data_IF_024845712889
#
_entry.id   IF_024845712889
#
_cell.length_a   1.000
_cell.length_b   1.000
_cell.length_c   1.000
_cell.angle_alpha   90.00
_cell.angle_beta   90.00
_cell.angle_gamma   90.00
#
_symmetry.space_group_name_H-M   'P 1'
#
loop_
_entity.id
_entity.type
_entity.pdbx_description
1 polymer ?
#
# COMPACT_ATOMS: atom_id res chain seq x y z
N UNK A 1 -42.25 -43.15 24.89
CA UNK A 1 -40.68 -43.75 24.99
C UNK A 1 -40.34 -43.67 23.87
N UNK A 2 -38.65 -43.13 23.91
CA UNK A 2 -37.84 -43.25 22.48
C UNK A 2 -37.38 -44.51 22.18
N UNK A 3 -37.04 -44.46 20.40
CA UNK A 3 -36.65 -45.72 19.91
C UNK A 3 -35.25 -45.77 20.32
N UNK A 4 -35.19 -46.91 20.59
CA UNK A 4 -33.95 -47.51 20.90
C UNK A 4 -32.41 -47.92 20.11
N UNK A 5 -33.09 -47.90 19.09
CA UNK A 5 -32.25 -48.11 17.78
C UNK A 5 -31.81 -47.19 16.29
N UNK A 6 -31.02 -47.29 15.47
CA UNK A 6 -31.22 -46.26 14.43
C UNK A 6 -32.51 -46.48 13.80
N UNK A 7 -32.45 -48.15 13.25
CA UNK A 7 -33.58 -48.50 12.42
C UNK A 7 -34.90 -48.77 12.80
N UNK A 8 -34.99 -49.11 13.68
CA UNK A 8 -36.74 -48.18 14.47
C UNK A 8 -36.81 -47.01 14.61
N UNK A 9 -35.78 -46.46 15.18
CA UNK A 9 -36.02 -44.54 14.86
C UNK A 9 -36.20 -44.54 13.52
N UNK A 10 -35.59 -44.41 12.41
CA UNK A 10 -35.78 -44.28 11.18
C UNK A 10 -37.28 -44.35 10.78
N UNK A 11 -37.86 -45.37 11.12
CA UNK A 11 -39.35 -46.11 10.47
C UNK A 11 -40.25 -44.71 11.52
N UNK A 12 -39.68 -44.83 12.78
CA UNK A 12 -40.59 -44.16 13.02
C UNK A 12 -40.32 -42.80 12.80
N UNK A 13 -39.44 -42.02 12.33
CA UNK A 13 -39.15 -40.55 12.26
C UNK A 13 -40.04 -40.68 10.70
N UNK A 14 -39.88 -41.49 9.64
CA UNK A 14 -40.55 -41.69 8.55
C UNK A 14 -42.32 -41.53 8.72
N UNK A 15 -42.82 -42.40 9.69
CA UNK A 15 -44.10 -42.26 10.02
C UNK A 15 -44.74 -40.92 10.62
N UNK A 16 -43.77 -40.21 11.31
CA UNK A 16 -44.12 -39.03 11.97
C UNK A 16 -44.07 -37.64 11.47
N UNK A 17 -43.45 -38.21 9.88
CA UNK A 17 -43.14 -36.76 8.90
C UNK A 17 -44.40 -36.93 8.19
N UNK A 18 -45.10 -38.30 7.91
CA UNK A 18 -46.18 -38.33 7.26
C UNK A 18 -47.55 -37.48 8.21
N UNK A 19 -47.77 -37.62 9.56
CA UNK A 19 -48.35 -37.39 10.92
C UNK A 19 -48.44 -35.43 10.67
N UNK A 20 -47.13 -34.96 10.38
CA UNK A 20 -46.98 -33.62 10.39
C UNK A 20 -48.53 -32.53 10.30
N UNK A 21 -49.25 -32.58 9.57
CA UNK A 21 -50.74 -32.05 10.20
C UNK A 21 -51.48 -31.87 11.63
N UNK A 22 -50.41 -33.16 12.20
CA UNK A 22 -51.38 -33.69 13.41
C UNK A 22 -50.45 -32.73 14.27
N UNK A 23 -49.50 -32.04 14.62
CA UNK A 23 -48.72 -31.04 15.33
C UNK A 23 -48.84 -29.62 15.54
N UNK A 24 -48.60 -29.28 16.77
CA UNK A 24 -48.88 -27.65 17.01
C UNK A 24 -47.76 -27.04 17.17
N UNK A 25 -47.31 -25.77 17.15
CA UNK A 25 -46.23 -25.22 17.66
C UNK A 25 -45.67 -25.12 18.94
N UNK A 26 -46.25 -25.81 20.03
CA UNK A 26 -46.08 -26.21 20.93
C UNK A 26 -45.14 -27.49 21.13
N UNK A 27 -45.69 -28.69 20.16
CA UNK A 27 -45.54 -29.77 19.59
C UNK A 27 -43.79 -29.84 19.64
N UNK A 28 -43.25 -28.66 18.49
CA UNK A 28 -42.35 -28.55 17.83
C UNK A 28 -41.17 -27.87 18.38
N UNK A 29 -41.51 -26.84 19.83
CA UNK A 29 -40.49 -26.42 20.99
C UNK A 29 -40.72 -27.31 21.61
N UNK A 30 -41.19 -28.20 22.19
CA UNK A 30 -41.26 -29.52 23.18
C UNK A 30 -40.43 -30.51 22.56
N UNK A 31 -40.29 -30.75 21.14
CA UNK A 31 -39.36 -31.66 20.53
C UNK A 31 -38.04 -30.88 20.45
N UNK A 32 -38.15 -29.73 20.34
CA UNK A 32 -36.62 -29.32 20.04
C UNK A 32 -35.59 -29.54 20.86
N UNK A 33 -35.72 -30.12 22.33
CA UNK A 33 -35.47 -29.48 23.71
C UNK A 33 -35.59 -30.98 24.63
N UNK A 34 -36.31 -31.93 23.81
CA UNK A 34 -35.92 -33.83 24.29
C UNK A 34 -35.27 -34.66 23.64
N UNK A 35 -34.74 -35.92 24.35
CA UNK A 35 -34.01 -36.42 24.42
C UNK A 35 -34.53 -37.45 23.47
N UNK A 36 -34.75 -37.63 22.38
CA UNK A 36 -35.10 -39.25 21.49
C UNK A 36 -34.41 -39.43 20.51
N UNK A 37 -33.51 -38.99 20.19
CA UNK A 37 -32.72 -38.96 18.92
C UNK A 37 -32.19 -40.21 19.29
N UNK A 38 -31.70 -41.51 18.62
CA UNK A 38 -30.62 -42.15 19.08
C UNK A 38 -29.81 -42.29 18.08
N UNK A 39 -28.44 -42.18 19.67
CA UNK A 39 -26.99 -42.45 18.35
C UNK A 39 -26.39 -43.52 18.82
N UNK A 40 -25.17 -43.67 18.81
CA UNK A 40 -24.41 -45.19 18.87
C UNK A 40 -24.32 -44.86 20.82
N UNK A 41 -24.23 -46.37 21.28
CA UNK A 41 -24.05 -46.88 22.36
C UNK A 41 -25.36 -46.48 23.37
N UNK A 42 -26.91 -46.36 23.00
CA UNK A 42 -27.83 -46.57 23.49
C UNK A 42 -27.87 -44.70 24.21
N UNK A 43 -27.29 -44.19 23.43
CA UNK A 43 -27.69 -43.11 24.22
C UNK A 43 -28.29 -42.33 23.30
N UNK A 44 -29.25 -41.24 24.07
CA UNK A 44 -30.08 -39.84 23.11
C UNK A 44 -29.73 -38.97 23.19
N UNK A 45 -29.75 -37.95 22.27
CA UNK A 45 -29.75 -36.69 22.11
C UNK A 45 -30.57 -35.79 21.54
N UNK A 46 -30.82 -34.96 21.98
CA UNK A 46 -31.65 -33.35 21.66
C UNK A 46 -31.79 -33.39 20.19
N UNK A 47 -32.66 -32.64 19.62
CA UNK A 47 -32.03 -32.30 18.02
C UNK A 47 -31.95 -30.79 17.73
N UNK A 48 -31.71 -30.14 18.97
CA UNK A 48 -30.53 -28.93 18.67
C UNK A 48 -29.69 -29.24 19.29
N UNK A 49 -28.87 -30.13 19.65
CA UNK A 49 -27.49 -30.48 19.81
C UNK A 49 -27.24 -31.56 18.53
N UNK A 50 -27.84 -32.01 18.01
CA UNK A 50 -27.10 -32.70 16.52
C UNK A 50 -27.57 -32.03 15.29
N UNK A 51 -26.73 -32.60 14.54
CA UNK A 51 -26.67 -31.96 13.20
C UNK A 51 -26.71 -32.59 12.08
N UNK A 52 -27.42 -32.23 10.87
CA UNK A 52 -27.83 -32.74 9.62
C UNK A 52 -26.30 -33.28 8.95
N UNK A 53 -25.48 -34.34 8.44
CA UNK A 53 -24.58 -35.05 7.89
C UNK A 53 -24.36 -33.91 6.29
N UNK A 54 -23.47 -33.09 6.64
CA UNK A 54 -22.75 -32.30 5.31
C UNK A 54 -22.58 -33.10 3.96
N UNK A 55 -23.04 -32.55 2.80
CA UNK A 55 -22.34 -33.43 1.60
C UNK A 55 -20.75 -33.89 1.46
N UNK A 56 -20.32 -32.86 2.11
CA UNK A 56 -18.65 -32.81 2.52
C UNK A 56 -18.25 -33.57 3.99
N UNK A 57 -18.03 -34.91 3.94
CA UNK A 57 -17.23 -35.71 5.46
C UNK A 57 -16.39 -34.91 6.41
N UNK A 58 -15.84 -34.22 6.11
CA UNK A 58 -14.50 -33.58 6.45
C UNK A 58 -14.93 -33.38 7.98
N UNK A 59 -16.05 -32.22 8.30
CA UNK A 59 -16.24 -32.10 9.66
C UNK A 59 -16.52 -33.19 10.18
N UNK A 60 -16.88 -34.78 10.39
CA UNK A 60 -17.89 -35.36 10.86
C UNK A 60 -17.82 -35.78 12.11
N UNK A 61 -16.41 -35.22 12.87
CA UNK A 61 -15.80 -35.54 14.66
C UNK A 61 -15.88 -34.14 15.38
N UNK A 62 -16.38 -32.84 14.76
CA UNK A 62 -16.50 -31.82 15.48
C UNK A 62 -18.11 -31.84 15.63
N UNK A 63 -18.96 -32.45 15.61
CA UNK A 63 -20.28 -32.16 15.66
C UNK A 63 -20.60 -33.80 15.92
N UNK A 64 -22.02 -34.32 16.61
CA UNK A 64 -22.67 -35.02 16.59
C UNK A 64 -23.45 -35.31 15.62
N UNK A 65 -23.09 -36.02 14.20
CA UNK A 65 -24.51 -36.06 13.29
C UNK A 65 -24.70 -37.13 13.06
N UNK A 66 -26.13 -36.76 12.53
CA UNK A 66 -27.39 -37.82 12.32
C UNK A 66 -27.47 -38.15 10.56
N UNK A 67 -27.77 -39.24 10.25
CA UNK A 67 -28.63 -39.67 8.87
C UNK A 67 -29.86 -40.70 8.87
N UNK A 68 -30.80 -39.97 9.31
CA UNK A 68 -32.10 -41.48 9.08
C UNK A 68 -32.78 -41.30 7.48
N UNK A 69 -31.87 -41.17 6.71
CA UNK A 69 -32.68 -40.77 5.13
C UNK A 69 -33.44 -39.73 4.83
N UNK A 70 -33.53 -39.04 3.81
CA UNK A 70 -34.97 -37.87 3.62
C UNK A 70 -35.80 -37.43 4.00
N UNK A 71 -36.74 -38.59 4.38
CA UNK A 71 -37.87 -38.67 4.54
C UNK A 71 -37.73 -38.15 6.58
N UNK A 72 -37.21 -38.80 7.58
CA UNK A 72 -36.39 -39.35 8.45
C UNK A 72 -36.36 -37.69 9.00
N UNK A 73 -35.04 -37.43 7.91
CA UNK A 73 -34.79 -35.77 8.27
C UNK A 73 -35.20 -34.89 7.67
N UNK A 74 -36.12 -34.86 7.27
CA UNK A 74 -37.62 -33.91 6.99
C UNK A 74 -37.90 -33.57 8.03
N UNK A 75 -38.48 -34.54 8.91
CA UNK A 75 -39.53 -34.16 10.03
C UNK A 75 -38.04 -34.05 11.55
N UNK A 76 -36.90 -34.54 11.29
CA UNK A 76 -35.74 -33.72 12.40
C UNK A 76 -35.59 -32.65 11.88
N UNK A 77 -35.69 -31.87 11.11
CA UNK A 77 -35.84 -31.04 10.56
C UNK A 77 -36.17 -29.79 10.76
N UNK A 78 -37.75 -30.16 11.34
CA UNK A 78 -38.79 -29.46 11.92
C UNK A 78 -38.75 -29.68 13.75
N UNK A 79 -37.87 -30.80 13.75
CA UNK A 79 -37.85 -30.71 15.34
C UNK A 79 -36.28 -30.22 15.82
N UNK A 80 -35.57 -29.28 14.72
CA UNK A 80 -34.53 -28.80 14.92
C UNK A 80 -33.79 -29.10 14.52
N UNK A 81 -33.14 -30.33 14.33
CA UNK A 81 -32.10 -30.21 13.74
C UNK A 81 -31.66 -29.79 12.81
N UNK A 82 -29.94 -29.69 11.94
CA UNK A 82 -29.59 -28.38 10.95
C UNK A 82 -28.95 -28.77 10.68
N UNK A 83 -28.12 -27.93 9.83
CA UNK A 83 -27.02 -28.05 9.41
C UNK A 83 -26.21 -26.93 10.07
N UNK A 84 -25.07 -27.46 10.62
CA UNK A 84 -24.22 -26.06 10.70
C UNK A 84 -24.01 -25.20 10.60
N UNK A 85 -24.38 -23.98 11.36
CA UNK A 85 -24.20 -22.37 11.55
C UNK A 85 -22.58 -22.16 11.66
N UNK A 86 -22.30 -21.21 11.19
CA UNK A 86 -21.12 -20.23 11.32
C UNK A 86 -21.05 -20.18 13.21
N UNK A 87 -21.86 -19.86 13.88
CA UNK A 87 -22.16 -19.47 14.67
C UNK A 87 -22.47 -21.22 15.68
N UNK A 88 -22.17 -21.65 15.64
CA UNK A 88 -22.22 -23.33 16.14
C UNK A 88 -20.36 -23.63 15.80
N UNK A 89 -19.45 -23.40 14.94
CA UNK A 89 -18.32 -23.22 14.35
C UNK A 89 -17.54 -22.37 15.59
N UNK A 90 -18.09 -20.73 15.40
CA UNK A 90 -17.44 -20.02 16.51
C UNK A 90 -17.48 -20.66 18.13
N UNK A 91 -18.35 -21.24 18.39
CA UNK A 91 -18.76 -21.68 19.97
C UNK A 91 -17.67 -22.60 20.30
N UNK A 92 -17.78 -23.73 19.25
CA UNK A 92 -16.52 -24.53 18.90
C UNK A 92 -14.89 -23.64 19.47
N UNK A 93 -14.51 -22.73 18.70
CA UNK A 93 -13.36 -22.15 18.48
C UNK A 93 -12.95 -21.83 19.91
N UNK A 94 -13.99 -21.04 20.82
CA UNK A 94 -14.01 -20.48 22.12
C UNK A 94 -14.06 -21.44 23.38
N UNK A 95 -14.00 -22.88 23.03
CA UNK A 95 -14.21 -23.66 24.09
C UNK A 95 -12.79 -24.53 24.92
N UNK A 96 -12.45 -24.02 25.64
CA UNK A 96 -10.53 -24.82 25.87
C UNK A 96 -11.23 -25.73 26.33
N UNK A 97 -11.87 -26.73 27.01
CA UNK A 97 -12.09 -28.37 26.96
C UNK A 97 -11.75 -29.22 26.19
N UNK A 98 -12.14 -28.82 25.17
CA UNK A 98 -12.08 -29.72 24.20
C UNK A 98 -10.37 -30.07 23.65
N UNK A 99 -10.60 -31.12 24.44
CA UNK A 99 -9.31 -32.47 24.10
C UNK A 99 -9.12 -32.63 22.69
N UNK A 100 -10.29 -32.43 22.33
CA UNK A 100 -10.66 -33.09 20.08
C UNK A 100 -9.62 -32.57 19.36
N UNK A 101 -9.21 -31.56 19.57
CA UNK A 101 -8.23 -30.44 18.95
C UNK A 101 -6.88 -31.70 18.46
N UNK A 102 -6.16 -32.55 20.11
CA UNK A 102 -5.41 -33.52 19.82
C UNK A 102 -5.86 -34.83 19.06
N UNK A 103 -6.69 -35.29 19.63
CA UNK A 103 -7.30 -36.35 19.18
C UNK A 103 -8.04 -37.12 17.83
N UNK A 104 -8.20 -36.43 16.94
CA UNK A 104 -9.18 -36.29 15.93
C UNK A 104 -8.44 -35.80 14.51
N UNK A 105 -7.25 -35.11 14.56
CA UNK A 105 -6.49 -34.30 13.67
C UNK A 105 -7.49 -34.02 12.57
N UNK A 106 -7.63 -32.42 12.66
CA UNK A 106 -8.28 -31.62 11.52
C UNK A 106 -7.11 -32.35 10.19
N UNK A 107 -8.01 -32.37 8.91
CA UNK A 107 -7.30 -33.24 7.44
C UNK A 107 -7.68 -31.72 6.86
N UNK A 108 -6.54 -31.54 5.58
CA UNK A 108 -6.24 -30.39 5.20
C UNK A 108 -7.80 -29.78 4.22
N UNK A 109 -8.68 -30.84 4.09
CA UNK A 109 -10.21 -29.89 3.54
C UNK A 109 -10.71 -29.06 4.55
N UNK A 110 -10.80 -29.88 6.28
CA UNK A 110 -11.24 -28.75 7.39
C UNK A 110 -10.69 -27.66 7.65
N UNK A 111 -9.10 -27.24 7.19
CA UNK A 111 -8.63 -26.23 7.10
C UNK A 111 -8.77 -25.24 6.23
N UNK A 112 -8.81 -25.43 4.71
CA UNK A 112 -9.79 -25.28 3.61
C UNK A 112 -10.97 -24.60 3.78
N UNK A 113 -11.87 -25.42 4.40
CA UNK A 113 -12.93 -24.63 4.91
C UNK A 113 -13.24 -23.71 5.83
N UNK A 114 -12.06 -24.23 6.62
CA UNK A 114 -12.38 -22.74 7.89
C UNK A 114 -12.08 -21.54 7.47
N UNK A 115 -11.15 -21.66 6.11
CA UNK A 115 -10.52 -19.96 5.88
C UNK A 115 -11.56 -19.48 5.38
N UNK A 116 -12.43 -20.18 4.76
CA UNK A 116 -13.82 -19.22 3.86
C UNK A 116 -14.97 -19.18 4.70
N UNK A 117 -14.62 -19.80 5.56
CA UNK A 117 -16.21 -19.94 6.42
C UNK A 117 -16.04 -18.57 7.56
N UNK A 118 -17.27 -17.78 7.73
CA UNK A 118 -17.32 -16.91 8.38
C UNK A 118 -17.58 -17.07 10.01
N UNK A 119 -16.84 -17.35 10.93
CA UNK A 119 -17.03 -18.08 12.27
C UNK A 119 -16.26 -17.09 13.40
N UNK A 120 -15.71 -16.25 12.74
CA UNK A 120 -14.87 -14.70 14.29
C UNK A 120 -15.54 -14.29 14.44
N UNK A 121 -15.91 -14.01 15.45
CA UNK A 121 -16.59 -12.93 15.69
C UNK A 121 -15.89 -11.56 16.18
N UNK A 122 -16.30 -10.53 15.46
CA UNK A 122 -15.57 -8.73 16.16
C UNK A 122 -16.81 -8.00 16.80
N UNK A 123 -16.37 -7.03 16.96
CA UNK A 123 -17.65 -6.50 17.45
C UNK A 123 -18.49 -6.34 17.07
N UNK A 124 -19.97 -6.01 17.49
CA UNK A 124 -21.06 -5.45 17.01
C UNK A 124 -22.09 -7.11 16.58
N UNK A 125 -21.68 -8.49 17.44
CA UNK A 125 -22.15 -9.78 16.80
C UNK A 125 -22.31 -10.17 14.99
N UNK A 126 -21.07 -9.70 14.75
CA UNK A 126 -20.87 -9.60 13.05
C UNK A 126 -19.61 -11.05 13.47
N UNK A 127 -19.88 -11.72 12.08
CA UNK A 127 -19.06 -13.00 12.37
C UNK A 127 -18.24 -12.40 10.91
N UNK A 128 -16.76 -12.88 10.37
CA UNK A 128 -16.10 -12.73 9.32
C UNK A 128 -15.26 -13.80 9.35
N UNK A 129 -14.59 -13.57 8.17
CA UNK A 129 -13.55 -14.53 7.47
C UNK A 129 -11.98 -14.89 8.73
N UNK A 130 -11.70 -15.62 8.42
CA UNK A 130 -10.67 -15.82 8.88
C UNK A 130 -9.40 -15.04 8.64
N UNK A 131 -9.48 -15.08 6.82
CA UNK A 131 -8.78 -14.32 6.36
C UNK A 131 -8.78 -12.70 5.60
N UNK A 132 -9.60 -12.56 6.57
CA UNK A 132 -10.30 -11.20 6.30
C UNK A 132 -10.06 -10.31 7.69
N UNK A 133 -9.46 -10.89 8.89
CA UNK A 133 -8.85 -10.32 10.00
C UNK A 133 -7.42 -10.63 10.28
N UNK A 134 -7.00 -9.43 11.08
CA UNK A 134 -5.42 -10.03 11.62
C UNK A 134 -5.93 -10.10 13.34
N UNK A 135 -4.51 -10.93 13.34
CA UNK A 135 -4.14 -10.79 14.70
C UNK A 135 -3.41 -9.31 15.37
N UNK A 136 -4.00 -8.96 16.45
CA UNK A 136 -3.62 -8.50 17.56
C UNK A 136 -2.38 -7.52 17.25
N UNK A 137 -1.72 -6.38 16.84
CA UNK A 137 -0.24 -6.26 16.60
C UNK A 137 -0.21 -5.64 18.51
N UNK A 138 1.55 -5.86 18.54
CA UNK A 138 1.73 -5.64 19.78
C UNK A 138 1.83 -3.96 19.84
N UNK A 139 2.43 -3.48 19.04
CA UNK A 139 1.81 -2.25 18.68
C UNK A 139 0.39 -1.84 17.98
N UNK A 140 0.05 -1.14 19.03
CA UNK A 140 -1.66 -0.94 19.62
C UNK A 140 -1.61 -0.02 18.68
N UNK A 141 -1.32 1.17 18.52
CA UNK A 141 -1.61 2.11 17.52
C UNK A 141 -1.86 1.95 15.91
N UNK A 142 -1.20 0.92 15.29
CA UNK A 142 -1.52 -0.24 14.29
C UNK A 142 -2.46 -0.77 14.04
N UNK A 143 -2.97 -1.23 15.06
CA UNK A 143 -3.80 -2.09 15.54
C UNK A 143 -5.58 -1.25 14.69
N UNK A 144 -5.48 0.28 14.43
CA UNK A 144 -6.80 0.91 14.37
C UNK A 144 -6.63 0.97 12.70
N UNK A 145 -5.73 0.71 11.88
CA UNK A 145 -5.89 0.55 10.08
C UNK A 145 -6.54 -0.78 10.09
N UNK A 146 -6.99 -2.06 10.67
CA UNK A 146 -7.09 -2.98 10.36
C UNK A 146 -8.38 -3.70 11.25
N UNK A 147 -8.99 -4.78 10.60
CA UNK A 147 -9.62 -5.33 11.49
C UNK A 147 -8.71 -6.76 12.03
N UNK A 148 -9.00 -6.71 13.60
CA UNK A 148 -7.99 -7.27 14.04
C UNK A 148 -8.88 -8.06 15.17
N UNK A 149 -8.29 -9.42 15.79
CA UNK A 149 -9.06 -10.20 16.78
C UNK A 149 -7.45 -10.74 18.31
N UNK A 150 -8.60 -10.96 18.93
CA UNK A 150 -7.50 -11.09 20.46
C UNK A 150 -8.02 -12.41 21.35
N UNK A 151 -8.41 -13.21 21.26
CA UNK A 151 -8.63 -14.53 21.94
C UNK A 151 -7.79 -15.14 22.95
N UNK A 152 -6.21 -14.17 22.82
CA UNK A 152 -5.25 -15.13 23.65
C UNK A 152 -4.34 -15.86 23.00
N UNK A 153 -3.30 -16.70 23.57
CA UNK A 153 -2.02 -17.45 23.11
C UNK A 153 -2.82 -18.71 22.09
N UNK A 154 -3.57 -19.89 22.86
CA UNK A 154 -3.93 -21.08 22.43
C UNK A 154 -5.28 -20.67 21.50
N UNK A 155 -5.87 -19.74 21.64
CA UNK A 155 -7.44 -19.24 20.67
C UNK A 155 -6.16 -18.67 19.49
N UNK A 156 -5.23 -17.83 19.29
CA UNK A 156 -5.05 -17.41 18.45
C UNK A 156 -4.00 -18.46 17.40
N UNK A 157 -3.29 -19.34 18.05
CA UNK A 157 -2.95 -20.30 17.70
C UNK A 157 -3.83 -20.87 16.64
N UNK A 158 -4.63 -21.39 16.87
CA UNK A 158 -5.91 -22.08 16.37
C UNK A 158 -6.03 -21.33 15.05
N UNK A 159 -6.27 -19.80 15.11
CA UNK A 159 -6.99 -18.50 14.14
C UNK A 159 -5.88 -18.63 13.01
N UNK A 160 -4.77 -18.74 13.73
CA UNK A 160 -3.65 -18.76 12.85
C UNK A 160 -3.62 -19.73 12.19
N UNK A 161 -4.18 -21.31 12.29
CA UNK A 161 -3.92 -22.46 11.44
C UNK A 161 -5.00 -21.86 10.51
N UNK A 162 -6.06 -21.67 10.92
CA UNK A 162 -7.33 -21.33 10.24
C UNK A 162 -7.53 -19.65 9.01
N UNK A 163 -6.36 -19.28 8.74
CA UNK A 163 -6.04 -18.64 7.96
C UNK A 163 -5.83 -16.79 8.72
N UNK A 164 -6.27 -16.88 9.75
CA UNK A 164 -5.80 -15.38 10.22
C UNK A 164 -4.54 -15.37 10.88
N UNK A 165 -3.98 -13.79 10.28
CA UNK A 165 -2.76 -13.85 10.40
C UNK A 165 -2.02 -12.04 11.00
N UNK A 166 -0.98 -12.18 11.23
CA UNK A 166 -0.28 -11.22 11.16
C UNK A 166 0.20 -10.31 9.90
N UNK A 167 -0.22 -9.00 9.87
CA UNK A 167 -0.58 -7.74 8.95
C UNK A 167 1.22 -7.80 8.12
N UNK A 168 1.05 -8.21 6.88
CA UNK A 168 2.16 -8.49 6.12
C UNK A 168 2.76 -6.93 5.63
N UNK A 169 3.79 -7.09 4.87
CA UNK A 169 4.86 -5.77 4.28
C UNK A 169 3.54 -5.47 2.91
N UNK A 170 2.42 -6.27 2.35
CA UNK A 170 1.75 -6.12 1.23
C UNK A 170 0.60 -5.33 2.08
N UNK A 171 0.40 -5.87 3.30
CA UNK A 171 -1.41 -5.50 3.97
C UNK A 171 -1.21 -3.57 4.02
N UNK A 172 0.55 -3.41 4.97
CA UNK A 172 1.23 -2.15 5.23
C UNK A 172 0.75 -1.21 4.17
N UNK A 173 1.12 -1.84 2.77
CA UNK A 173 1.18 -1.11 1.53
C UNK A 173 -0.12 -0.93 1.04
N UNK A 174 -1.09 -1.46 1.06
CA UNK A 174 -2.80 -1.45 0.82
C UNK A 174 -3.01 -0.09 1.66
N UNK A 175 -2.43 -0.17 2.92
CA UNK A 175 -3.19 1.27 3.87
C UNK A 175 -3.39 2.18 3.35
N UNK A 176 -4.63 2.61 2.96
CA UNK A 176 -5.17 4.12 2.48
C UNK A 176 -6.11 4.59 2.97
N UNK A 177 -5.82 5.78 3.70
CA UNK A 177 -6.95 6.75 4.32
C UNK A 177 -6.74 8.33 3.96
N UNK A 178 -8.06 8.46 3.51
CA UNK A 178 -8.21 9.82 3.06
C UNK A 178 -8.28 10.70 3.92
N UNK A 179 -7.77 12.32 3.59
CA UNK A 179 -7.64 13.35 4.56
C UNK A 179 -8.91 13.75 5.33
N UNK A 180 -10.49 13.30 4.71
CA UNK A 180 -11.43 13.43 5.52
C UNK A 180 -11.91 12.43 6.64
N UNK A 181 -11.25 11.19 6.12
CA UNK A 181 -11.02 9.76 7.68
C UNK A 181 -10.64 10.45 8.74
N UNK A 182 -11.59 9.78 9.77
CA UNK A 182 -11.46 10.33 11.31
C UNK A 182 -9.65 9.62 11.86
N UNK A 183 -9.35 8.56 11.12
CA UNK A 183 -7.84 8.16 11.36
C UNK A 183 -6.58 8.74 10.75
N UNK A 184 -7.48 9.37 9.81
CA UNK A 184 -6.30 10.71 9.10
C UNK A 184 -4.67 10.98 9.98
N UNK A 185 -5.21 11.95 10.84
CA UNK A 185 -4.10 12.04 11.79
C UNK A 185 -3.22 11.16 12.55
N UNK A 186 -3.51 9.93 13.03
CA UNK A 186 -2.70 9.20 13.36
C UNK A 186 -2.40 8.76 12.13
N UNK A 187 -2.68 7.98 10.74
CA UNK A 187 -2.21 7.62 9.77
C UNK A 187 -1.23 8.43 9.75
N UNK A 188 -1.26 10.11 9.36
CA UNK A 188 0.21 11.24 9.25
C UNK A 188 0.84 10.86 10.07
N UNK A 189 0.61 10.63 11.57
CA UNK A 189 1.71 10.40 12.59
C UNK A 189 2.34 8.55 13.03
N UNK A 190 1.63 8.09 12.15
CA UNK A 190 1.72 6.35 11.73
C UNK A 190 3.17 6.21 10.75
N UNK A 191 2.60 6.84 9.58
CA UNK A 191 3.43 6.55 8.40
C UNK A 191 5.14 6.25 8.62
N UNK A 192 5.48 6.96 8.99
CA UNK A 192 7.13 6.40 9.16
C UNK A 192 7.14 4.73 9.48
N UNK A 193 6.50 4.69 10.71
CA UNK A 193 6.32 3.27 11.02
C UNK A 193 5.77 2.47 10.08
N UNK A 194 4.90 2.99 9.41
CA UNK A 194 3.94 2.22 8.23
C UNK A 194 5.06 2.05 7.27
N UNK A 195 6.24 2.96 6.64
CA UNK A 195 6.72 2.71 5.94
C UNK A 195 8.12 1.64 6.51
N UNK A 196 8.46 1.83 7.48
CA UNK A 196 9.46 0.30 7.79
C UNK A 196 8.88 -0.50 7.92
N UNK A 197 7.26 -0.91 8.51
CA UNK A 197 6.71 -2.51 7.77
C UNK A 197 6.44 -2.52 6.48
N UNK A 198 6.37 -1.48 5.62
CA UNK A 198 5.98 -1.96 4.20
C UNK A 198 7.78 -1.93 3.47
N UNK A 199 8.90 -1.66 4.05
CA UNK A 199 10.15 -1.32 3.83
C UNK A 199 10.67 -1.68 2.21
N UNK A 200 9.67 -0.18 1.58
CA UNK A 200 9.86 -0.26 -0.08
C UNK A 200 11.03 -0.58 -0.32
N UNK A 201 10.95 -1.18 -1.98
CA UNK A 201 12.15 -1.15 -2.94
C UNK A 201 12.29 0.58 -3.60
N UNK A 202 13.37 0.08 -4.33
CA UNK A 202 13.69 1.54 -5.05
C UNK A 202 12.17 2.23 -5.50
N UNK A 203 11.99 1.16 -6.20
CA UNK A 203 10.63 1.88 -7.49
C UNK A 203 10.00 2.28 -6.61
N UNK A 204 9.08 1.67 -5.43
CA UNK A 204 8.12 2.30 -4.81
C UNK A 204 8.39 3.36 -3.58
N UNK A 205 9.67 3.13 -3.16
CA UNK A 205 10.02 4.71 -2.28
C UNK A 205 10.43 5.97 -3.16
N UNK A 206 10.51 5.31 -4.62
CA UNK A 206 10.42 6.90 -5.41
C UNK A 206 9.21 7.61 -5.53
N UNK A 207 8.20 6.52 -6.04
CA UNK A 207 6.93 6.45 -6.51
C UNK A 207 6.29 7.45 -5.15
N UNK A 208 6.30 6.88 -4.03
CA UNK A 208 6.12 7.43 -2.69
C UNK A 208 6.36 8.98 -2.45
N UNK A 209 7.63 9.33 -2.71
CA UNK A 209 8.01 10.24 -2.93
C UNK A 209 7.65 11.73 -3.87
N UNK A 210 6.80 11.01 -4.75
CA UNK A 210 6.54 12.04 -6.20
C UNK A 210 4.88 12.00 -6.18
N UNK A 211 4.19 12.89 -6.94
CA UNK A 211 3.33 13.21 -7.05
C UNK A 211 2.53 12.15 -7.97
N UNK A 212 1.11 11.69 -7.94
CA UNK A 212 0.02 12.44 -6.87
C UNK A 212 0.43 12.00 -5.47
N UNK A 213 1.19 11.70 -4.72
CA UNK A 213 0.92 11.04 -3.21
C UNK A 213 0.87 12.71 -2.53
N UNK A 214 0.39 12.84 -1.37
CA UNK A 214 0.10 13.75 -0.79
C UNK A 214 1.31 14.70 -0.22
N UNK A 215 1.35 15.49 -0.31
CA UNK A 215 2.39 16.46 0.38
C UNK A 215 3.25 16.07 0.82
N UNK A 216 2.66 15.56 2.51
CA UNK A 216 3.11 15.18 4.23
C UNK A 216 4.36 14.10 3.76
N UNK A 217 3.35 13.24 3.08
CA UNK A 217 3.76 11.78 2.96
C UNK A 217 5.07 11.83 2.23
N UNK A 218 5.10 12.68 1.06
CA UNK A 218 6.21 12.72 -0.23
C UNK A 218 7.32 12.99 0.79
N UNK A 219 7.32 13.93 1.94
CA UNK A 219 8.25 14.84 2.50
C UNK A 219 8.84 13.75 3.52
N UNK A 220 7.75 12.45 3.96
CA UNK A 220 8.48 11.33 4.65
C UNK A 220 9.41 10.41 3.99
N UNK A 221 8.35 10.07 2.77
CA UNK A 221 9.14 9.09 2.27
C UNK A 221 10.68 9.70 1.74
N UNK A 222 10.82 10.84 1.13
CA UNK A 222 12.13 11.72 0.82
C UNK A 222 12.87 11.45 2.10
N UNK A 223 12.57 12.05 3.29
CA UNK A 223 13.29 11.16 4.80
C UNK A 223 13.97 9.77 4.75
N UNK A 224 12.74 9.09 4.53
CA UNK A 224 12.73 7.50 4.35
C UNK A 224 14.25 6.83 3.28
N UNK A 225 13.80 7.55 2.36
CA UNK A 225 14.90 7.55 1.12
C UNK A 225 16.52 7.74 1.56
N UNK A 226 16.24 8.74 2.03
CA UNK A 226 17.61 9.45 2.18
C UNK A 226 18.44 8.61 3.54
N UNK A 227 17.61 8.65 4.61
CA UNK A 227 17.90 7.72 5.85
C UNK A 227 18.25 6.45 5.78
N UNK A 228 18.22 6.03 4.98
CA UNK A 228 18.26 4.45 4.13
C UNK A 228 19.38 4.42 2.96
N UNK A 229 19.54 5.60 2.24
CA UNK A 229 20.02 5.64 1.12
C UNK A 229 21.33 4.53 1.21
N UNK A 230 22.22 4.75 2.00
CA UNK A 230 23.42 3.87 1.52
C UNK A 230 23.26 2.56 2.04
N UNK A 231 22.89 1.47 2.85
CA UNK A 231 22.40 0.50 3.46
C UNK A 231 21.57 -0.03 2.49
N UNK A 232 20.30 0.72 1.60
CA UNK A 232 19.47 -0.05 1.01
C UNK A 232 19.26 0.70 -0.88
N UNK A 233 19.79 1.58 -0.93
CA UNK A 233 19.72 1.89 -2.52
C UNK A 233 20.62 2.02 -2.80
N UNK A 234 21.90 2.82 -2.28
CA UNK A 234 23.03 3.46 -3.21
C UNK A 234 23.92 2.02 -4.30
N UNK A 235 23.37 0.97 -3.91
CA UNK A 235 24.03 -0.55 -4.90
C UNK A 235 23.55 -0.15 -6.32
N UNK A 236 21.88 -0.19 -6.24
CA UNK A 236 20.97 0.03 -7.04
C UNK A 236 20.61 0.96 -7.80
N UNK A 237 20.85 2.10 -7.39
CA UNK A 237 20.27 3.16 -7.63
C UNK A 237 21.17 4.26 -8.47
N UNK A 238 20.36 4.43 -9.77
CA UNK A 238 21.24 5.06 -11.27
C UNK A 238 20.44 6.44 -11.30
N UNK A 239 21.13 7.94 -10.80
CA UNK A 239 20.03 9.08 -10.97
C UNK A 239 19.63 9.01 -12.41
N UNK A 240 20.63 8.68 -13.37
CA UNK A 240 20.95 9.21 -14.94
C UNK A 240 19.36 8.28 -15.36
N UNK A 241 18.87 7.03 -14.92
CA UNK A 241 17.86 6.49 -15.21
C UNK A 241 16.68 6.33 -14.77
N UNK A 242 16.95 7.28 -13.64
CA UNK A 242 15.23 7.82 -12.98
C UNK A 242 14.53 8.77 -13.75
N UNK A 243 13.50 8.17 -14.46
CA UNK A 243 12.22 8.96 -14.73
C UNK A 243 11.07 9.63 -13.84
N UNK A 244 11.24 9.46 -12.30
CA UNK A 244 10.16 9.43 -11.60
C UNK A 244 10.77 10.93 -11.07
N UNK A 245 9.80 12.02 -11.08
CA UNK A 245 9.62 13.46 -10.62
C UNK A 245 9.53 13.39 -9.29
N UNK A 246 10.54 13.38 -8.15
CA UNK A 246 10.03 12.84 -6.74
C UNK A 246 11.54 14.05 -6.43
N UNK A 247 12.00 14.95 -7.03
CA UNK A 247 12.59 16.05 -6.05
C UNK A 247 12.17 17.48 -5.84
N UNK A 248 11.93 17.90 -4.66
CA UNK A 248 11.18 19.26 -4.89
C UNK A 248 12.15 20.20 -4.93
N UNK A 249 11.84 21.39 -5.91
CA UNK A 249 12.77 22.66 -5.90
C UNK A 249 11.76 23.47 -5.16
N UNK A 250 13.16 24.91 -5.54
CA UNK A 250 13.04 26.28 -4.36
C UNK A 250 12.19 26.88 -5.36
N UNK A 251 12.61 26.80 -6.93
CA UNK A 251 11.86 27.78 -7.70
C UNK A 251 10.49 27.19 -8.09
N UNK A 252 10.38 26.06 -7.62
CA UNK A 252 8.80 25.76 -9.26
C UNK A 252 8.06 24.85 -7.98
N UNK A 253 6.71 25.19 -7.53
CA UNK A 253 5.88 24.17 -7.37
C UNK A 253 5.68 22.76 -7.93
N UNK A 254 6.82 22.04 -7.91
CA UNK A 254 7.06 21.04 -8.89
C UNK A 254 8.00 20.24 -8.02
N UNK A 255 7.57 19.02 -8.33
CA UNK A 255 8.88 17.80 -8.00
C UNK A 255 9.73 17.91 -9.74
N UNK A 256 11.03 17.27 -9.60
CA UNK A 256 11.27 17.04 -10.71
C UNK A 256 12.65 15.73 -10.54
N UNK A 257 12.96 15.53 -11.98
CA UNK A 257 13.91 14.23 -12.08
C UNK A 257 15.23 14.47 -11.61
N UNK A 258 16.09 13.91 -11.27
CA UNK A 258 17.56 14.39 -10.75
C UNK A 258 18.12 14.81 -11.99
N UNK A 259 18.08 14.30 -12.80
CA UNK A 259 18.69 15.01 -14.31
C UNK A 259 18.43 16.36 -14.33
N UNK A 260 16.90 16.75 -14.21
CA UNK A 260 16.60 18.48 -14.56
C UNK A 260 16.45 19.13 -12.86
N UNK A 261 16.87 18.71 -12.12
CA UNK A 261 17.45 19.63 -10.85
C UNK A 261 18.98 19.77 -10.77
N UNK A 262 19.31 20.84 -10.40
CA UNK A 262 20.24 21.27 -10.00
C UNK A 262 20.58 22.30 -8.79
N UNK A 263 22.35 22.33 -8.44
CA UNK A 263 22.35 22.49 -6.94
C UNK A 263 23.17 24.30 -7.35
N UNK A 264 23.60 24.21 -8.62
CA UNK A 264 24.04 25.88 -8.21
C UNK A 264 22.73 26.71 -8.73
N UNK A 265 22.35 27.95 -7.57
CA UNK A 265 20.72 28.83 -7.85
C UNK A 265 21.50 29.95 -9.11
N UNK A 266 22.61 29.91 -9.69
CA UNK A 266 22.75 30.52 -11.04
C UNK A 266 22.19 30.43 -12.61
N UNK A 267 22.20 28.73 -12.14
CA UNK A 267 21.75 28.20 -13.37
C UNK A 267 20.27 28.46 -13.39
N UNK A 268 18.95 29.35 -12.46
CA UNK A 268 18.03 29.98 -12.80
C UNK A 268 17.38 30.90 -13.71
N UNK A 269 19.01 31.74 -13.66
CA UNK A 269 18.93 32.67 -14.83
C UNK A 269 18.64 32.55 -16.44
N UNK A 270 18.92 30.93 -16.41
CA UNK A 270 18.38 29.72 -17.81
C UNK A 270 17.37 29.58 -17.64
N UNK A 271 16.21 29.85 -16.39
CA UNK A 271 15.11 28.95 -16.18
C UNK A 271 15.03 27.40 -16.36
N UNK A 272 16.21 27.03 -15.10
CA UNK A 272 16.56 25.42 -14.61
C UNK A 272 16.03 25.48 -13.53
N UNK A 273 15.45 24.33 -12.59
CA UNK A 273 15.00 23.78 -11.42
C UNK A 273 16.37 23.78 -10.76
N UNK A 274 16.19 24.32 -9.73
CA UNK A 274 16.97 24.25 -8.14
C UNK A 274 16.17 23.40 -7.29
N UNK A 275 17.16 22.48 -6.55
CA UNK A 275 16.93 21.79 -5.93
C UNK A 275 16.46 22.29 -4.57
N UNK A 276 15.47 22.26 -3.73
CA UNK A 276 15.05 22.70 -2.48
C UNK A 276 15.82 23.17 -1.72
N UNK A 277 15.99 23.73 -0.69
CA UNK A 277 17.17 24.21 -0.17
C UNK A 277 17.43 23.49 1.25
N UNK A 278 16.16 22.53 2.01
CA UNK A 278 16.43 21.78 2.81
C UNK A 278 17.37 20.82 2.31
N UNK A 279 16.91 20.22 0.90
CA UNK A 279 18.07 19.11 0.29
C UNK A 279 19.47 18.99 -0.37
N UNK A 280 19.81 20.49 -0.09
CA UNK A 280 20.73 20.64 -0.63
C UNK A 280 22.05 19.99 -0.26
N UNK A 281 22.66 20.01 1.27
CA UNK A 281 23.24 19.07 1.49
C UNK A 281 23.18 17.77 1.36
N UNK A 282 22.35 17.11 0.80
CA UNK A 282 22.21 15.86 0.69
C UNK A 282 21.89 15.43 -0.81
N UNK A 283 22.03 16.75 -2.01
CA UNK A 283 21.61 16.71 -3.16
C UNK A 283 22.74 15.10 -4.02
N UNK A 284 23.97 14.88 -3.46
CA UNK A 284 24.73 13.87 -3.85
C UNK A 284 24.15 12.32 -3.71
N UNK A 285 23.06 12.25 -2.58
CA UNK A 285 22.37 10.90 -2.82
C UNK A 285 21.37 11.23 -3.27
N UNK A 286 21.02 12.01 -3.85
CA UNK A 286 19.80 12.38 -5.22
C UNK A 286 20.28 12.62 -6.90
N UNK A 287 22.32 12.53 -6.85
CA UNK A 287 22.79 11.96 -8.04
C UNK A 287 21.77 13.69 -8.86
N UNK A 288 22.11 14.90 -7.99
CA UNK A 288 21.60 16.19 -8.66
C UNK A 288 22.95 16.86 -8.68
N UNK A 289 23.37 17.17 -10.25
CA UNK A 289 24.23 17.81 -10.52
C UNK A 289 24.58 19.33 -10.20
N UNK A 290 25.63 19.72 -10.08
CA UNK A 290 26.02 21.39 -9.96
C UNK A 290 25.31 22.03 -11.03
N UNK A 291 25.62 21.59 -12.77
CA UNK A 291 25.56 22.94 -13.23
C UNK A 291 24.67 21.80 -14.56
N UNK A 292 23.87 22.19 -15.33
CA UNK A 292 23.32 21.54 -16.74
C UNK A 292 24.83 20.96 -17.66
N UNK A 293 24.84 19.92 -18.19
CA UNK A 293 25.23 19.91 -19.01
C UNK A 293 25.34 20.94 -20.59
N UNK A 294 26.62 20.92 -21.52
CA UNK A 294 26.43 21.50 -22.25
C UNK A 294 25.11 21.56 -23.50
N UNK A 295 24.77 20.73 -23.61
CA UNK A 295 23.75 20.13 -24.44
C UNK A 295 22.45 20.89 -23.84
N UNK A 296 21.87 20.70 -22.33
CA UNK A 296 21.18 21.51 -22.11
C UNK A 296 20.97 22.94 -21.95
N UNK A 297 22.42 23.36 -21.94
CA UNK A 297 22.66 25.28 -21.93
C UNK A 297 22.68 25.42 -23.26
N UNK A 298 22.77 25.02 -24.18
CA UNK A 298 22.75 24.90 -25.91
C UNK A 298 21.52 25.30 -26.29
N UNK A 299 20.47 23.69 -25.68
CA UNK A 299 19.22 23.94 -26.03
C UNK A 299 17.91 25.26 -25.34
N UNK A 300 18.57 25.20 -24.03
CA UNK A 300 17.89 26.20 -23.28
C UNK A 300 17.87 28.09 -23.72
N UNK A 301 19.58 28.16 -24.44
CA UNK A 301 19.80 29.30 -25.15
C UNK A 301 18.75 29.62 -26.45
N UNK A 302 18.83 28.45 -27.12
CA UNK A 302 18.28 28.52 -28.44
C UNK A 302 16.82 28.82 -28.45
N UNK A 303 16.03 27.92 -27.22
CA UNK A 303 14.90 27.87 -27.21
C UNK A 303 14.20 29.05 -26.40
N UNK A 304 14.79 29.54 -25.39
CA UNK A 304 14.38 30.86 -24.69
C UNK A 304 15.70 31.61 -24.52
N UNK A 305 16.12 32.47 -25.78
CA UNK A 305 17.61 33.49 -25.86
C UNK A 305 16.96 34.31 -25.02
N UNK A 306 17.95 35.11 -23.97
CA UNK A 306 17.32 36.22 -23.29
C UNK A 306 16.77 37.44 -23.87
N UNK A 307 15.16 38.18 -23.31
CA UNK A 307 14.59 38.84 -23.63
C UNK A 307 15.35 40.63 -23.96
N UNK A 308 16.21 40.59 -23.45
CA UNK A 308 16.98 42.08 -22.83
C UNK A 308 18.22 42.27 -22.43
N UNK A 309 18.73 43.19 -22.54
CA UNK A 309 20.16 43.59 -22.23
C UNK A 309 20.64 43.00 -21.19
N UNK A 310 19.89 43.12 -19.94
CA UNK A 310 20.25 43.17 -18.18
C UNK A 310 20.26 41.65 -18.18
N UNK A 311 19.22 40.75 -18.96
CA UNK A 311 18.92 39.23 -18.55
C UNK A 311 20.22 38.44 -19.72
N UNK A 312 20.60 39.36 -20.75
CA UNK A 312 21.56 38.59 -21.74
C UNK A 312 23.37 39.14 -20.72
N UNK A 313 22.89 39.92 -20.18
CA UNK A 313 24.24 39.80 -19.66
C UNK A 313 24.49 38.52 -17.98
N UNK A 314 23.51 38.92 -17.46
CA UNK A 314 23.88 37.63 -16.39
C UNK A 314 23.29 36.45 -17.23
N UNK A 315 23.09 35.57 -18.21
CA UNK A 315 22.85 34.82 -18.89
C UNK A 315 24.46 34.68 -19.36
N UNK A 316 25.39 35.67 -19.85
CA UNK A 316 26.26 35.17 -20.79
C UNK A 316 27.44 35.04 -19.70
N UNK A 317 27.03 35.89 -18.22
CA UNK A 317 28.31 35.76 -17.46
C UNK A 317 28.15 34.40 -16.65
N UNK A 318 27.33 33.62 -16.75
CA UNK A 318 26.93 32.34 -16.25
C UNK A 318 27.22 31.10 -17.34
N UNK A 319 26.94 31.69 -18.88
CA UNK A 319 27.10 31.00 -19.11
C UNK A 319 29.60 30.71 -20.00
N UNK A 320 29.91 31.90 -19.42
CA UNK A 320 31.13 32.05 -19.33
C UNK A 320 31.82 31.41 -18.70
N UNK A 321 31.31 31.33 -17.05
CA UNK A 321 31.65 30.01 -16.06
C UNK A 321 31.37 28.61 -16.71
N UNK A 322 31.42 27.64 -17.77
CA UNK A 322 30.14 26.94 -18.13
C UNK A 322 31.43 26.90 -19.41
N UNK A 323 32.24 27.65 -19.87
CA UNK A 323 32.63 27.65 -21.44
C UNK A 323 33.85 26.50 -21.77
N UNK A 324 34.75 26.13 -20.87
CA UNK A 324 35.75 24.53 -20.50
C UNK A 324 34.78 23.55 -21.23
N UNK A 325 33.11 23.56 -21.04
CA UNK A 325 32.20 22.20 -21.05
C UNK A 325 32.11 22.39 -22.47
N UNK A 326 32.15 23.43 -23.64
CA UNK A 326 31.93 23.31 -25.00
C UNK A 326 33.16 23.50 -25.67
N UNK A 327 32.27 22.30 -26.67
CA UNK A 327 33.47 21.45 -28.24
C UNK A 327 33.48 22.82 -28.92
N UNK A 328 34.45 22.82 -29.94
CA UNK A 328 34.77 23.07 -31.19
C UNK A 328 33.29 23.55 -32.17
N UNK A 329 32.48 22.52 -32.01
CA UNK A 329 31.38 22.23 -32.46
C UNK A 329 30.22 22.98 -31.95
N UNK A 330 30.46 23.35 -31.18
CA UNK A 330 29.55 23.94 -30.01
C UNK A 330 29.19 25.31 -30.43
N UNK A 331 30.34 25.99 -30.63
CA UNK A 331 30.77 27.33 -30.82
C UNK A 331 30.31 27.37 -32.17
N UNK A 332 30.50 26.67 -33.26
CA UNK A 332 30.59 26.98 -34.72
C UNK A 332 28.91 26.48 -34.50
N UNK A 333 28.05 25.92 -33.65
CA UNK A 333 26.43 26.09 -34.14
C UNK A 333 26.45 27.83 -33.21
N UNK A 334 26.70 28.08 -32.24
CA UNK A 334 26.50 29.14 -31.65
C UNK A 334 26.71 30.37 -32.04
N UNK A 335 27.86 30.62 -33.33
CA UNK A 335 28.05 31.47 -33.44
C UNK A 335 26.98 31.88 -35.06
N UNK A 336 26.03 31.77 -35.50
CA UNK A 336 24.70 31.06 -36.44
C UNK A 336 23.85 31.40 -35.89
N UNK A 337 23.30 31.05 -34.37
CA UNK A 337 22.07 31.20 -33.78
C UNK A 337 22.39 32.54 -33.01
N UNK A 338 20.51 33.19 -33.46
CA UNK A 338 20.66 33.96 -33.04
C UNK A 338 19.76 34.26 -31.48
N UNK A 339 20.29 34.65 -30.91
CA UNK A 339 20.22 34.95 -29.27
C UNK A 339 20.88 36.14 -28.85
N UNK A 340 21.63 36.73 -29.41
CA UNK A 340 21.82 38.15 -29.27
C UNK A 340 20.55 39.12 -28.70
N UNK A 341 19.98 39.79 -27.88
CA UNK A 341 19.02 40.63 -27.91
C UNK A 341 19.80 42.22 -28.46
N UNK A 342 19.07 42.63 -29.41
CA UNK A 342 19.25 44.14 -29.77
C UNK A 342 18.10 45.16 -29.43
N UNK A 343 18.21 45.82 -28.18
CA UNK A 343 17.04 46.69 -27.63
C UNK A 343 16.68 47.27 -28.48
N UNK A 344 17.39 47.97 -29.29
CA UNK A 344 16.73 49.32 -30.07
C UNK A 344 16.04 48.54 -31.22
N UNK A 345 16.21 47.47 -31.71
CA UNK A 345 15.64 46.89 -32.83
C UNK A 345 14.21 45.76 -32.43
N UNK A 346 14.29 45.56 -31.27
CA UNK A 346 13.78 44.68 -30.28
C UNK A 346 13.52 43.36 -31.46
N UNK A 347 14.94 43.08 -32.00
CA UNK A 347 15.41 41.86 -32.92
C UNK A 347 16.23 40.98 -31.84
N UNK A 348 16.66 39.09 -32.41
CA UNK A 348 17.64 38.57 -31.66
C UNK A 348 18.69 38.65 -32.94
N UNK A 349 20.10 38.60 -33.02
CA UNK A 349 20.61 38.56 -33.83
C UNK A 349 21.45 37.39 -33.82
N UNK A 350 22.64 37.18 -34.71
CA UNK A 350 23.25 36.10 -34.36
C UNK A 350 24.81 36.54 -33.91
N UNK A 351 26.06 36.04 -32.99
CA UNK A 351 27.14 36.36 -32.78
C UNK A 351 27.64 37.04 -33.75
N UNK A 352 27.99 36.50 -35.40
CA UNK A 352 28.63 36.16 -35.99
C UNK A 352 28.38 37.95 -36.84
N UNK A 353 27.40 38.01 -36.25
CA UNK A 353 26.42 39.65 -37.08
C UNK A 353 26.43 40.77 -36.28
N UNK A 354 27.51 40.67 -34.83
CA UNK A 354 27.92 41.64 -34.08
C UNK A 354 29.15 41.98 -33.51
N UNK A 355 29.15 43.05 -33.65
CA UNK A 355 30.86 43.06 -32.89
C UNK A 355 31.10 43.88 -31.84
N UNK A 356 32.08 43.62 -30.95
CA UNK A 356 32.42 43.97 -29.51
C UNK A 356 32.70 46.19 -29.63
N UNK A 357 32.15 46.46 -28.82
CA UNK A 357 32.92 47.81 -28.63
C UNK A 357 34.02 47.67 -28.23
N UNK A 358 34.92 48.50 -28.72
CA UNK A 358 36.35 48.76 -28.31
C UNK A 358 36.08 49.61 -27.45
N UNK A 359 36.64 48.96 -25.94
CA UNK A 359 37.39 50.25 -24.79
C UNK A 359 38.13 51.16 -25.56
N UNK A 360 37.69 52.72 -25.57
CA UNK A 360 38.17 53.44 -25.64
C UNK A 360 39.46 53.77 -23.98
N UNK A 361 40.83 53.29 -24.50
CA UNK A 361 41.91 53.24 -23.68
C UNK A 361 42.17 54.87 -23.21
N UNK A 362 42.15 55.43 -22.71
CA UNK A 362 42.13 56.94 -21.67
C UNK A 362 43.77 57.00 -22.15
N UNK A 363 43.70 57.59 -22.68
CA UNK A 363 45.38 57.96 -23.36
C UNK A 363 45.69 59.02 -22.35
N UNK A 364 46.46 59.36 -21.12
CA UNK A 364 46.99 60.42 -20.39
C UNK A 364 48.49 60.21 -20.37
N UNK A 365 48.80 60.87 -21.06
CA UNK A 365 50.25 62.03 -20.78
C UNK A 365 51.39 61.16 -21.80
N UNK A 366 52.03 61.97 -22.87
CA UNK A 366 53.08 63.27 -22.59
C UNK A 366 53.86 63.27 -23.95
N UNK A 367 53.68 64.48 -24.13
CA UNK A 367 55.24 65.37 -24.88
C UNK A 367 55.42 64.82 -26.14
N UNK A 368 55.97 65.65 -27.41
CA UNK A 368 56.58 66.64 -27.22
C UNK A 368 56.83 67.24 -28.82
N UNK A 369 55.96 68.59 -29.16
CA UNK A 369 56.98 69.75 -30.01
C UNK A 369 57.73 69.14 -31.44
N UNK A 370 57.69 70.06 -32.46
CA UNK A 370 58.53 70.13 -33.69
C UNK A 370 58.39 68.97 -35.07
N UNK A 371 57.94 69.26 -35.79
CA UNK A 371 58.86 70.23 -36.97
C UNK A 371 57.20 70.77 -37.86
#
# INVERSE_FOLDING_TARGET
NPPKNVNVAKKVFEYLNTQQKGFIDSDWKMLKDLEFIPIQHDKLIKPRDCFLKLKEESLNNFFTYIDFGTKANEFLAKCGVREPSSNDFAKISVDPSHELWNLYGFIDSDWKMLKDLEFIPIQHDELIKPRDCFLKLKEESLNNFFTYVDFGTKANEFLAKCGVREPSSYDFAEISVDPSHKLWNLYVEKYPIILEKINPNLEKILNLAAPPTNSKFRVMAIKYFIDNFDKKYAKVYKPEKINIAFIPCSNFDACTKPSDCFTNYRCMIMNFKIIHEDLRSKAGKFGVCQNPNRAKLINRLIESPPSNTNVAKEVFDYLNTQQESFTDSDWKKLENVKFIPIQSANKLVSPRDCFLKLKEERYVLFERKYF
#
